data_IF_803542049037
#
_entry.id   IF_803542049037
#
_cell.length_a   1.000
_cell.length_b   1.000
_cell.length_c   1.000
_cell.angle_alpha   90.00
_cell.angle_beta   90.00
_cell.angle_gamma   90.00
#
_symmetry.space_group_name_H-M   'P 1'
#
loop_
_entity.id
_entity.type
_entity.pdbx_description
1 polymer ?
#
# COMPACT_ATOMS: atom_id res chain seq x y z
N UNK A 1 1.40 38.00 -0.71
CA UNK A 1 1.11 36.94 -0.19
C UNK A 1 1.03 35.26 -1.16
N UNK A 2 1.39 34.47 -0.60
CA UNK A 2 2.30 33.26 -1.85
C UNK A 2 1.12 32.65 -2.10
N UNK A 3 0.50 32.20 -2.72
CA UNK A 3 -0.02 31.30 -3.66
C UNK A 3 -0.05 30.09 -3.11
N UNK A 4 1.05 29.45 -2.78
CA UNK A 4 1.38 28.47 -2.28
C UNK A 4 1.04 28.20 -0.57
N UNK A 5 1.29 29.49 0.35
CA UNK A 5 0.74 30.02 1.52
C UNK A 5 -0.68 29.70 1.65
N UNK A 6 -1.90 30.28 0.72
CA UNK A 6 -3.05 29.99 0.63
C UNK A 6 -3.64 28.60 0.33
N UNK A 7 -2.88 27.70 -0.65
CA UNK A 7 -3.34 26.45 -0.73
C UNK A 7 -2.99 25.47 0.14
N UNK A 8 -1.92 25.78 0.94
CA UNK A 8 -1.83 25.30 2.15
C UNK A 8 -2.69 25.32 3.73
N UNK A 9 -2.92 26.19 3.51
CA UNK A 9 -3.72 26.56 4.99
C UNK A 9 -5.31 26.27 4.55
N UNK A 10 -5.68 26.17 3.09
CA UNK A 10 -7.47 25.47 2.67
C UNK A 10 -7.04 23.66 2.57
N UNK A 11 -6.06 23.25 2.33
CA UNK A 11 -5.92 21.82 3.13
C UNK A 11 -5.46 21.95 4.22
N UNK A 12 -5.07 22.05 5.10
CA UNK A 12 -4.63 22.33 6.52
C UNK A 12 -6.45 22.80 6.98
N UNK A 13 -7.08 23.26 6.85
CA UNK A 13 -8.46 23.61 7.03
C UNK A 13 -9.51 22.47 6.67
N UNK A 14 -9.25 21.75 5.38
CA UNK A 14 -9.86 20.88 4.97
C UNK A 14 -9.87 19.39 6.12
N UNK A 15 -8.42 18.86 5.94
CA UNK A 15 -8.02 17.76 6.83
C UNK A 15 -8.77 18.35 8.26
N UNK A 16 -8.50 19.28 9.08
CA UNK A 16 -8.89 19.58 10.28
C UNK A 16 -10.31 19.36 10.72
N UNK A 17 -11.34 19.91 9.44
CA UNK A 17 -13.01 19.65 9.05
C UNK A 17 -12.98 17.88 9.06
N UNK A 18 -12.24 17.07 8.71
CA UNK A 18 -12.68 15.74 8.51
C UNK A 18 -12.90 14.83 9.55
N UNK A 19 -13.34 13.71 10.13
CA UNK A 19 -13.52 12.95 10.73
C UNK A 19 -11.94 12.15 11.39
N UNK A 20 -11.92 11.78 12.68
CA UNK A 20 -10.70 11.07 13.24
C UNK A 20 -9.31 10.27 12.23
N UNK A 21 -10.73 9.50 12.24
CA UNK A 21 -9.89 8.77 11.08
C UNK A 21 -9.52 8.79 9.81
N UNK A 22 -10.13 9.84 8.96
CA UNK A 22 -9.16 10.28 7.82
C UNK A 22 -7.96 10.88 8.20
N UNK A 23 -7.42 11.70 9.10
CA UNK A 23 -6.44 12.06 9.86
C UNK A 23 -5.38 11.42 9.89
N UNK A 24 -5.85 10.06 10.60
CA UNK A 24 -4.66 9.07 11.27
C UNK A 24 -4.67 8.08 9.53
N UNK A 25 -5.50 7.95 8.92
CA UNK A 25 -5.09 7.38 7.27
C UNK A 25 -4.03 7.90 6.76
N UNK A 26 -4.32 9.60 6.39
CA UNK A 26 -3.61 10.72 5.52
C UNK A 26 -2.28 10.42 6.42
N UNK A 27 -2.01 10.17 7.51
CA UNK A 27 -0.89 10.36 8.34
C UNK A 27 0.19 8.79 8.03
N UNK A 28 -0.41 7.97 8.22
CA UNK A 28 -0.14 6.24 7.98
C UNK A 28 0.16 6.21 6.16
N UNK A 29 -0.48 6.92 5.54
CA UNK A 29 -0.31 6.89 4.03
C UNK A 29 0.90 7.69 3.27
N UNK A 30 0.81 8.81 4.08
CA UNK A 30 2.44 9.86 4.04
C UNK A 30 3.30 9.00 4.56
N UNK A 31 3.71 8.81 5.97
CA UNK A 31 4.61 7.44 6.66
C UNK A 31 4.75 6.40 5.65
N UNK A 32 3.78 5.68 4.97
CA UNK A 32 3.89 3.91 4.73
C UNK A 32 4.71 5.03 3.06
N UNK A 33 4.55 6.26 2.69
CA UNK A 33 5.11 6.05 1.26
C UNK A 33 6.08 7.30 1.45
N UNK A 34 6.47 7.52 2.65
CA UNK A 34 8.23 7.78 2.91
C UNK A 34 8.76 6.70 3.52
N UNK A 35 8.28 5.85 3.99
CA UNK A 35 9.25 4.37 4.02
C UNK A 35 9.27 3.38 3.03
N UNK A 36 8.26 3.49 1.98
CA UNK A 36 8.53 2.70 1.02
C UNK A 36 9.73 3.39 -0.13
N UNK A 37 9.74 4.68 -0.06
CA UNK A 37 10.08 5.42 -1.00
C UNK A 37 11.86 5.39 -0.43
N UNK A 38 12.58 4.88 1.05
CA UNK A 38 13.64 4.60 1.33
C UNK A 38 14.27 3.79 0.39
N UNK A 39 13.47 2.90 0.31
CA UNK A 39 14.19 1.33 -0.41
C UNK A 39 13.54 1.32 -1.49
N UNK A 40 12.64 1.83 -2.04
CA UNK A 40 12.57 1.35 -3.38
C UNK A 40 13.15 1.56 -4.73
N UNK A 41 14.08 2.73 -4.61
CA UNK A 41 14.77 3.07 -5.47
C UNK A 41 16.27 2.71 -5.85
N UNK A 42 16.75 1.66 -4.10
CA UNK A 42 17.45 0.63 -4.24
C UNK A 42 17.34 -0.47 -4.25
N UNK A 43 16.42 -1.24 -4.06
CA UNK A 43 15.73 -2.96 -4.39
C UNK A 43 15.89 -3.53 -5.49
N UNK A 44 16.75 -3.22 -6.82
CA UNK A 44 16.73 -3.60 -7.95
C UNK A 44 18.69 -3.63 -7.37
N UNK A 45 19.08 -2.51 -7.26
CA UNK A 45 20.34 -2.95 -6.83
C UNK A 45 20.65 -3.79 -5.90
N UNK A 46 20.11 -3.63 -4.94
CA UNK A 46 20.24 -4.84 -3.53
C UNK A 46 19.69 -6.05 -4.00
N UNK A 47 19.05 -6.60 -5.01
CA UNK A 47 18.71 -7.79 -5.52
C UNK A 47 19.72 -8.56 -6.38
N UNK A 48 20.30 -7.47 -7.00
CA UNK A 48 21.52 -7.71 -7.89
C UNK A 48 22.49 -8.36 -7.03
N UNK A 49 23.07 -6.96 -6.38
CA UNK A 49 23.91 -7.56 -4.70
C UNK A 49 24.26 -8.88 -4.35
N UNK A 50 22.99 -9.19 -3.91
CA UNK A 50 22.82 -10.95 -3.29
C UNK A 50 22.74 -12.24 -4.69
N UNK A 51 23.50 -12.04 -5.99
CA UNK A 51 23.71 -12.73 -6.69
C UNK A 51 22.37 -12.86 -7.65
N UNK A 52 21.69 -12.15 -7.63
CA UNK A 52 20.34 -12.14 -8.98
C UNK A 52 21.07 -11.57 -10.26
N UNK A 53 20.63 -12.22 -11.12
CA UNK A 53 20.12 -12.01 -12.86
C UNK A 53 19.06 -11.01 -12.77
N UNK A 54 19.22 -10.37 -14.35
CA UNK A 54 18.03 -9.25 -14.28
C UNK A 54 17.00 -10.41 -15.22
N UNK A 55 16.88 -11.69 -15.36
CA UNK A 55 16.02 -12.21 -15.26
C UNK A 55 15.23 -12.88 -14.00
N UNK A 56 16.03 -13.11 -13.08
CA UNK A 56 15.48 -13.23 -11.66
C UNK A 56 14.93 -12.09 -11.05
N UNK A 57 15.74 -10.67 -10.78
CA UNK A 57 15.02 -9.55 -11.65
C UNK A 57 13.27 -9.62 -11.48
N UNK A 58 13.28 -9.37 -13.08
CA UNK A 58 11.99 -9.86 -13.78
C UNK A 58 11.17 -10.51 -12.72
N UNK A 59 11.54 -11.82 -12.68
CA UNK A 59 11.20 -12.78 -12.47
C UNK A 59 10.19 -12.43 -10.94
N UNK A 60 10.89 -12.14 -9.80
CA UNK A 60 10.44 -11.62 -8.18
C UNK A 60 9.68 -10.87 -8.65
N UNK A 61 9.49 -9.92 -9.67
CA UNK A 61 8.39 -8.88 -9.60
C UNK A 61 7.27 -9.37 -10.31
N UNK A 62 7.43 -10.22 -11.42
CA UNK A 62 5.90 -10.99 -11.88
C UNK A 62 6.09 -11.87 -10.81
N UNK A 63 6.27 -13.17 -9.62
CA UNK A 63 6.12 -13.18 -8.98
C UNK A 63 4.95 -12.59 -7.77
N UNK A 64 5.47 -11.18 -7.48
CA UNK A 64 4.49 -10.25 -7.14
C UNK A 64 3.30 -9.64 -7.47
N UNK A 65 3.05 -9.56 -8.64
CA UNK A 65 2.30 -8.94 -9.55
C UNK A 65 1.03 -10.01 -9.75
N UNK A 66 1.63 -11.25 -10.08
CA UNK A 66 0.89 -12.59 -9.68
C UNK A 66 -0.13 -12.63 -8.95
N UNK A 67 0.57 -12.63 -7.48
CA UNK A 67 -0.02 -12.71 -6.39
C UNK A 67 -0.88 -11.98 -6.23
N UNK A 68 -0.84 -10.39 -6.31
CA UNK A 68 -1.77 -9.05 -6.12
C UNK A 68 -2.86 -9.31 -6.66
N UNK A 69 -2.58 -9.95 -7.91
CA UNK A 69 -4.00 -9.95 -9.16
C UNK A 69 -4.62 -10.95 -8.20
N UNK A 70 -3.85 -12.31 -7.81
CA UNK A 70 -4.87 -13.47 -7.78
C UNK A 70 -5.52 -12.88 -5.88
N UNK A 71 -4.92 -12.17 -5.21
CA UNK A 71 -5.30 -12.43 -3.73
C UNK A 71 -6.30 -11.05 -3.76
N UNK A 72 -6.04 -9.83 -4.82
CA UNK A 72 -6.91 -8.92 -4.94
C UNK A 72 -8.37 -9.03 -4.15
N UNK A 73 -9.15 -9.73 -4.95
CA UNK A 73 -10.44 -10.06 -5.03
C UNK A 73 -11.34 -10.57 -3.66
N UNK A 74 -10.42 -11.75 -3.11
CA UNK A 74 -10.70 -12.46 -1.91
C UNK A 74 -10.52 -11.39 -0.63
N UNK A 75 -9.30 -10.60 -1.23
CA UNK A 75 -9.29 -9.81 0.07
C UNK A 75 -9.96 -8.56 0.40
N UNK A 76 -11.20 -7.76 -0.92
CA UNK A 76 -12.03 -7.27 -0.85
C UNK A 76 -12.92 -7.46 -0.03
N UNK A 77 -13.83 -9.12 -0.43
CA UNK A 77 -14.80 -9.99 0.13
C UNK A 77 -14.33 -10.32 1.84
N UNK A 78 -13.21 -10.75 1.93
CA UNK A 78 -13.05 -10.63 4.00
C UNK A 78 -12.74 -9.73 4.48
N UNK A 79 -12.53 -8.61 3.91
CA UNK A 79 -12.47 -6.92 4.08
C UNK A 79 -14.14 -6.59 4.71
N UNK A 80 -14.79 -7.06 3.78
CA UNK A 80 -16.29 -6.06 3.73
C UNK A 80 -16.94 -7.23 5.05
N UNK A 81 -16.46 -9.04 5.06
CA UNK A 81 -17.10 -9.48 6.41
C UNK A 81 -16.54 -9.47 7.50
N UNK A 82 -15.28 -9.24 7.29
CA UNK A 82 -14.54 -9.45 9.49
C UNK A 82 -13.95 -7.77 9.46
N UNK A 83 -14.45 -6.77 9.07
CA UNK A 83 -14.16 -5.36 9.76
C UNK A 83 -12.66 -5.23 8.95
N UNK A 84 -12.35 -3.58 8.53
CA UNK A 84 -11.61 -3.04 7.76
C UNK A 84 -10.07 -2.83 8.71
N UNK A 85 -10.30 -2.66 10.38
CA UNK A 85 -9.18 -2.34 11.06
C UNK A 85 -8.84 -3.73 11.24
N UNK A 86 -8.73 -4.55 10.93
CA UNK A 86 -8.46 -6.36 11.18
C UNK A 86 -6.92 -6.24 10.18
N UNK A 87 -7.67 -6.20 9.03
CA UNK A 87 -6.97 -6.31 7.73
C UNK A 87 -5.90 -5.33 7.41
N UNK A 88 -6.32 -3.96 7.86
CA UNK A 88 -5.44 -2.76 8.05
C UNK A 88 -3.85 -3.26 8.58
N UNK A 89 -4.14 -3.69 10.00
CA UNK A 89 -3.37 -4.28 11.09
C UNK A 89 -2.73 -5.46 10.04
N UNK A 90 -2.82 -6.17 9.66
CA UNK A 90 -2.80 -7.45 8.98
C UNK A 90 -1.36 -6.90 8.12
N UNK A 91 -1.83 -5.75 7.16
CA UNK A 91 -1.14 -4.88 5.93
C UNK A 91 0.15 -5.14 6.37
N UNK A 92 0.58 -4.14 7.72
CA UNK A 92 1.30 -3.78 8.12
C UNK A 92 2.58 -4.25 8.75
N UNK A 93 1.71 -6.05 9.41
CA UNK A 93 2.76 -7.18 9.78
C UNK A 93 3.45 -7.70 8.70
N UNK A 94 2.54 -7.63 7.67
CA UNK A 94 3.22 -8.05 6.53
C UNK A 94 4.28 -7.35 5.97
N UNK A 95 3.56 -6.10 5.80
CA UNK A 95 5.13 -5.18 5.11
C UNK A 95 5.81 -4.91 5.86
N UNK A 96 5.81 -5.23 7.23
CA UNK A 96 7.30 -5.03 8.47
C UNK A 96 7.63 -6.49 8.20
N UNK A 97 7.44 -7.58 8.01
CA UNK A 97 7.91 -8.87 8.14
C UNK A 97 8.20 -8.72 6.65
N UNK A 98 7.65 -8.64 5.57
CA UNK A 98 9.06 -8.10 3.96
C UNK A 98 9.75 -7.41 4.05
N UNK A 99 9.95 -6.34 5.55
CA UNK A 99 10.88 -5.68 4.83
C UNK A 99 12.24 -6.00 5.80
N UNK A 100 11.74 -7.18 7.21
CA UNK A 100 12.70 -8.11 7.68
C UNK A 100 13.76 -8.91 7.16
N UNK A 101 12.18 -9.31 6.14
CA UNK A 101 13.36 -10.36 5.48
C UNK A 101 14.18 -10.12 4.60
N UNK A 102 13.62 -8.76 3.72
CA UNK A 102 15.02 -8.11 3.24
C UNK A 102 16.24 -7.79 4.01
N UNK A 103 15.94 -7.02 4.99
CA UNK A 103 16.85 -6.94 5.83
C UNK A 103 18.04 -7.94 6.66
N UNK A 104 17.33 -9.15 6.57
CA UNK A 104 17.66 -10.69 6.93
C UNK A 104 18.57 -11.63 5.76
N UNK A 105 18.22 -11.05 4.29
CA UNK A 105 17.89 -12.02 3.38
C UNK A 105 19.79 -12.35 3.13
N UNK A 106 20.16 -13.65 3.56
CA UNK A 106 21.65 -14.02 2.57
C UNK A 106 21.76 -14.13 0.90
N UNK A 107 20.49 -14.85 1.01
CA UNK A 107 20.64 -14.62 -1.11
C UNK A 107 18.97 -14.05 -1.61
N UNK A 108 19.38 -13.52 -2.64
CA UNK A 108 18.08 -13.54 -3.75
C UNK A 108 16.66 -14.24 -3.41
N UNK A 109 16.95 -15.84 -3.14
CA UNK A 109 15.83 -16.41 -3.40
C UNK A 109 14.86 -16.44 -1.59
N UNK A 110 15.67 -15.82 -1.05
CA UNK A 110 14.65 -15.28 0.24
C UNK A 110 13.74 -14.07 0.18
N UNK A 111 14.20 -12.85 -1.14
CA UNK A 111 13.52 -11.84 -1.59
C UNK A 111 12.06 -12.39 -1.79
N UNK A 112 11.69 -13.64 -2.74
CA UNK A 112 10.66 -14.22 -3.11
C UNK A 112 9.93 -14.11 -2.18
N UNK A 113 9.76 -14.34 -0.89
CA UNK A 113 9.08 -14.90 0.13
C UNK A 113 8.86 -13.60 1.05
N UNK A 114 9.82 -12.35 0.63
CA UNK A 114 9.15 -10.94 1.33
C UNK A 114 8.81 -10.57 -0.06
N UNK A 115 8.84 -10.88 -1.44
CA UNK A 115 7.98 -10.05 -2.01
C UNK A 115 6.18 -10.99 -2.59
N UNK A 116 6.64 -11.60 -2.05
CA UNK A 116 4.99 -12.49 -1.76
C UNK A 116 4.11 -11.92 -0.46
N UNK A 117 5.10 -11.89 0.74
CA UNK A 117 4.17 -11.07 1.69
C UNK A 117 3.53 -9.58 1.41
N UNK A 118 4.99 -8.76 0.78
CA UNK A 118 5.09 -7.29 -0.02
C UNK A 118 3.97 -7.90 -0.54
N UNK A 119 3.16 -8.20 -1.60
CA UNK A 119 2.20 -8.08 -2.30
C UNK A 119 0.94 -8.13 -1.83
N UNK A 120 0.73 -9.30 -0.70
CA UNK A 120 -0.07 -9.80 0.21
C UNK A 120 -0.42 -7.93 0.74
N UNK A 121 0.22 -7.57 1.46
CA UNK A 121 0.44 -6.32 2.44
C UNK A 121 -0.04 -5.28 1.34
N UNK A 122 0.25 -5.43 0.00
CA UNK A 122 0.20 -4.19 -0.51
C UNK A 122 -1.97 -3.93 -1.24
N UNK A 123 -2.03 -5.37 -1.52
CA UNK A 123 -3.17 -5.86 -2.00
C UNK A 123 -4.22 -5.54 -0.53
N UNK A 124 -4.00 -5.88 0.64
CA UNK A 124 -4.34 -5.23 1.81
C UNK A 124 -4.74 -3.98 1.94
N UNK A 125 -3.68 -3.17 1.74
CA UNK A 125 -3.55 -1.62 2.13
C UNK A 125 -4.29 -1.14 1.65
N UNK A 126 -4.14 -1.08 -0.19
CA UNK A 126 -5.09 -0.73 -1.28
C UNK A 126 -6.22 -0.67 -0.87
N UNK A 127 -6.89 -1.51 -0.89
CA UNK A 127 -8.30 -2.01 -0.58
C UNK A 127 -8.76 -1.17 0.63
N UNK A 128 -7.98 -1.48 2.15
CA UNK A 128 -8.45 -0.77 2.67
C UNK A 128 -8.54 0.95 3.37
N UNK A 129 -7.71 1.37 2.64
CA UNK A 129 -7.29 2.61 2.25
C UNK A 129 -8.66 3.31 1.67
N UNK A 130 -9.06 2.97 0.50
CA UNK A 130 -10.45 3.23 -0.48
C UNK A 130 -11.07 3.40 0.51
N UNK A 131 -11.61 2.29 1.41
CA UNK A 131 -12.76 1.94 2.11
C UNK A 131 -12.92 3.22 3.27
N UNK A 132 -11.84 3.08 4.33
CA UNK A 132 -11.71 4.36 5.31
C UNK A 132 -11.79 5.51 4.91
N UNK A 133 -11.69 6.00 3.49
CA UNK A 133 -11.57 7.19 2.84
C UNK A 133 -13.41 7.42 2.56
N UNK A 134 -13.61 6.22 2.21
CA UNK A 134 -15.10 6.34 1.57
C UNK A 134 -16.40 6.51 2.99
N UNK A 135 -15.47 5.75 3.88
CA UNK A 135 -16.28 5.72 5.00
C UNK A 135 -16.35 6.95 5.90
N UNK A 136 -15.35 7.90 5.73
CA UNK A 136 -14.69 8.80 6.80
C UNK A 136 -15.25 10.19 6.15
N UNK A 137 -15.60 10.43 4.88
CA UNK A 137 -15.44 11.36 4.44
C UNK A 137 -16.92 11.74 3.61
N UNK A 138 -17.62 12.89 3.45
CA UNK A 138 -19.11 12.95 2.85
C UNK A 138 -18.91 12.54 1.29
N UNK A 139 -20.09 11.97 1.05
CA UNK A 139 -19.89 11.77 -0.55
C UNK A 139 -19.52 12.86 -1.84
N UNK A 140 -19.59 14.64 -1.50
CA UNK A 140 -19.27 14.85 -1.77
C UNK A 140 -18.07 15.32 -1.63
N UNK A 141 -16.96 15.21 -1.01
CA UNK A 141 -15.88 15.44 -0.75
C UNK A 141 -14.87 14.08 -1.26
N UNK A 142 -15.10 13.09 -1.29
CA UNK A 142 -14.74 11.74 -1.36
C UNK A 142 -13.09 11.97 -2.65
N UNK A 143 -14.05 12.31 -3.30
CA UNK A 143 -12.59 13.04 -4.57
C UNK A 143 -11.65 13.43 -3.93
N UNK A 144 -11.81 14.80 -3.37
CA UNK A 144 -10.94 15.81 -2.98
C UNK A 144 -10.20 15.32 -1.69
N UNK A 145 -11.10 14.38 -0.86
CA UNK A 145 -10.19 14.17 0.09
C UNK A 145 -8.87 12.99 -0.36
N UNK A 146 -9.41 12.12 -1.19
CA UNK A 146 -8.79 11.23 -1.59
C UNK A 146 -7.48 11.80 -2.34
N UNK A 147 -7.97 12.89 -3.44
CA UNK A 147 -6.16 13.94 -3.90
C UNK A 147 -5.50 14.10 -2.99
N UNK A 148 -6.14 14.82 -1.86
CA UNK A 148 -5.52 15.27 -0.68
C UNK A 148 -4.54 14.27 -0.30
N UNK A 149 -4.98 13.20 0.25
CA UNK A 149 -4.32 12.07 0.74
C UNK A 149 -3.13 11.57 -0.08
N UNK A 150 -3.13 11.42 -1.70
CA UNK A 150 -2.22 11.30 -2.13
C UNK A 150 -1.06 12.30 -2.43
N UNK A 151 -1.75 13.63 -2.33
CA UNK A 151 -0.74 14.56 -2.87
C UNK A 151 0.15 14.50 -1.44
N UNK A 152 -0.57 14.85 -0.23
CA UNK A 152 0.08 14.73 0.80
C UNK A 152 1.15 13.28 0.77
N UNK A 153 0.99 11.84 0.53
CA UNK A 153 1.86 10.98 0.63
C UNK A 153 2.81 10.87 -0.52
N UNK A 154 2.46 11.77 -1.76
CA UNK A 154 3.50 12.17 -2.50
C UNK A 154 4.47 13.16 -2.18
N UNK A 155 4.39 13.86 -1.68
CA UNK A 155 5.30 15.18 -1.38
C UNK A 155 6.18 14.28 -0.20
N UNK A 156 5.25 13.45 0.47
CA UNK A 156 6.45 12.88 1.87
C UNK A 156 7.05 11.74 1.07
N UNK A 157 7.03 11.13 -0.05
CA UNK A 157 7.87 10.12 -1.29
C UNK A 157 8.75 10.88 -1.71
N UNK A 158 8.31 12.14 -1.93
CA UNK A 158 9.53 12.80 -2.67
C UNK A 158 10.72 13.10 -1.91
N UNK A 159 10.49 13.40 -0.77
CA UNK A 159 11.90 13.64 0.07
C UNK A 159 12.40 12.22 0.40
N UNK A 160 11.88 11.05 0.66
CA UNK A 160 12.19 9.99 0.90
C UNK A 160 13.50 9.44 0.34
N UNK A 161 13.56 9.64 -1.18
CA UNK A 161 15.15 9.08 -1.75
C UNK A 161 15.77 9.50 -1.53
N UNK A 162 15.72 11.02 -1.34
CA UNK A 162 16.87 12.12 -0.61
C UNK A 162 17.62 11.78 0.59
N UNK A 163 16.65 11.41 1.65
CA UNK A 163 17.05 10.83 2.56
C UNK A 163 17.71 9.51 2.83
N UNK A 164 17.51 8.60 1.50
CA UNK A 164 17.48 6.87 1.11
C UNK A 164 19.33 7.42 0.95
N UNK A 165 19.43 7.95 0.03
CA UNK A 165 20.88 8.47 -0.40
C UNK A 165 21.63 8.85 0.65
N UNK A 166 20.99 9.63 1.25
CA UNK A 166 21.96 10.63 2.49
C UNK A 166 22.53 8.83 2.97
N UNK A 167 21.68 8.24 3.81
CA UNK A 167 21.91 7.02 4.88
C UNK A 167 22.74 6.20 4.00
N UNK A 168 22.40 5.70 2.60
CA UNK A 168 23.16 4.74 1.98
C UNK A 168 24.80 5.01 1.91
N UNK A 169 24.99 6.08 1.74
CA UNK A 169 26.25 7.22 1.94
C UNK A 169 26.81 6.86 3.27
N UNK A 170 26.28 7.31 4.04
CA UNK A 170 26.55 6.86 5.33
C UNK A 170 26.85 5.62 5.87
N UNK A 171 26.19 4.51 5.24
CA UNK A 171 26.70 3.04 5.84
C UNK A 171 27.62 2.07 4.69
N UNK A 172 28.23 3.07 4.14
CA UNK A 172 28.91 2.50 3.10
C UNK A 172 28.84 2.30 1.85
N UNK A 173 27.43 3.01 1.22
CA UNK A 173 27.60 2.64 -0.03
C UNK A 173 26.85 1.47 -0.88
N UNK A 174 26.29 1.21 -1.75
CA UNK A 174 25.62 0.65 -2.74
C UNK A 174 26.00 -0.79 -2.55
N UNK A 175 26.34 -1.31 -1.55
CA UNK A 175 26.65 -2.61 -1.30
C UNK A 175 25.65 -3.08 -0.18
N UNK A 176 25.70 -4.66 -0.14
CA UNK A 176 24.38 -5.53 0.52
C UNK A 176 24.24 -4.93 1.94
N UNK A 177 26.08 -4.91 2.36
CA UNK A 177 26.06 -3.97 4.07
C UNK A 177 25.55 -2.59 4.25
N UNK A 178 25.71 -2.00 3.55
CA UNK A 178 25.05 -0.43 3.09
C UNK A 178 23.77 -0.26 2.92
N UNK A 179 23.32 -1.14 2.15
CA UNK A 179 21.73 -1.00 2.30
C UNK A 179 21.01 -2.18 3.11
N UNK A 180 21.30 -3.01 3.69
CA UNK A 180 20.52 -3.32 4.94
C UNK A 180 19.79 -2.46 6.28
N UNK A 181 20.92 -1.30 6.62
CA UNK A 181 20.10 -0.61 7.38
C UNK A 181 19.14 0.61 7.17
N UNK A 182 18.60 0.56 5.77
CA UNK A 182 17.83 1.12 5.27
C UNK A 182 16.55 0.03 5.45
N UNK A 183 16.72 -1.36 5.33
CA UNK A 183 14.83 -2.10 5.45
C UNK A 183 15.06 -2.40 7.04
N UNK A 184 16.08 -2.27 7.91
CA UNK A 184 16.14 -2.32 9.35
C UNK A 184 14.91 -0.96 9.80
N UNK A 185 15.60 0.19 9.46
CA UNK A 185 14.97 1.19 9.44
C UNK A 185 13.23 1.22 9.30
N UNK A 186 13.58 0.95 7.99
CA UNK A 186 12.27 0.77 7.32
C UNK A 186 10.83 -0.57 8.05
N UNK A 187 11.60 -1.43 8.36
CA UNK A 187 11.06 -2.11 9.64
C UNK A 187 10.40 -1.82 10.81
N UNK A 188 11.45 -1.00 11.62
CA UNK A 188 11.30 0.12 12.75
C UNK A 188 9.96 1.00 12.21
N UNK A 189 10.37 1.57 11.74
CA UNK A 189 9.02 2.94 10.66
C UNK A 189 7.86 2.05 10.42
N UNK A 190 7.66 0.91 10.27
CA UNK A 190 6.13 0.26 10.50
C UNK A 190 5.90 -0.62 11.89
N UNK A 191 6.48 -0.76 12.57
CA UNK A 191 6.37 -0.79 13.72
C UNK A 191 5.87 0.39 14.53
N UNK A 192 6.47 1.75 14.41
CA UNK A 192 5.87 2.87 14.46
C UNK A 192 4.14 3.25 14.04
N UNK A 193 4.04 2.85 12.56
CA UNK A 193 2.77 2.68 12.07
C UNK A 193 1.89 1.64 12.67
N UNK A 194 2.16 0.82 12.99
CA UNK A 194 1.23 -0.34 13.50
C UNK A 194 0.70 0.41 14.73
N UNK A 195 1.98 0.47 15.78
CA UNK A 195 1.23 1.59 16.56
C UNK A 195 0.42 2.23 16.44
N UNK A 196 0.19 3.51 16.13
CA UNK A 196 -0.44 4.66 15.60
C UNK A 196 -1.86 4.00 15.21
N UNK A 197 -2.00 2.98 14.34
CA UNK A 197 -3.01 2.52 14.11
C UNK A 197 -3.90 1.43 15.30
N UNK A 198 -3.32 0.59 16.05
CA UNK A 198 -3.51 0.09 17.12
C UNK A 198 -4.36 1.15 17.65
N UNK A 199 -3.43 2.23 18.05
CA UNK A 199 -4.00 3.11 19.33
C UNK A 199 -5.30 4.78 18.41
N UNK A 200 -4.85 4.71 17.20
CA UNK A 200 -5.54 5.66 17.35
C UNK A 200 -6.65 5.46 15.70
N UNK A 201 -6.66 4.75 15.39
CA UNK A 201 -7.72 4.21 14.32
C UNK A 201 -8.54 3.41 14.93
N UNK A 202 -10.58 4.03 14.74
CA UNK A 202 -11.36 3.36 15.14
C UNK A 202 -11.97 2.78 14.07
N UNK A 203 -12.91 1.68 14.78
CA UNK A 203 -13.26 0.75 13.49
C UNK A 203 -14.68 1.88 13.16
N UNK A 204 -14.67 1.75 11.84
CA UNK A 204 -15.61 2.77 10.90
C UNK A 204 -16.84 2.01 11.45
N UNK A 205 -17.76 2.83 11.96
CA UNK A 205 -19.56 1.99 12.24
C UNK A 205 -20.03 1.92 10.79
N UNK A 206 -19.26 0.50 10.36
CA UNK A 206 -20.29 -0.03 8.99
C UNK A 206 -21.16 -0.45 9.82
N UNK A 207 -22.53 0.01 8.88
CA UNK A 207 -23.72 -1.05 9.41
C UNK A 207 -23.23 -2.41 8.78
N UNK A 208 -22.74 -3.12 9.31
CA UNK A 208 -22.79 -4.52 8.96
C UNK A 208 -23.77 -4.96 8.04
N UNK A 209 -23.56 -4.91 6.27
CA UNK A 209 -25.28 -5.22 5.90
C UNK A 209 -24.82 -7.17 6.43
N UNK A 210 -25.25 -7.26 7.85
CA UNK A 210 -25.58 -8.80 8.21
C UNK A 210 -26.46 -9.68 7.15
N UNK A 211 -27.34 -8.95 6.34
CA UNK A 211 -28.32 -9.82 5.71
C UNK A 211 -27.88 -10.07 4.26
N UNK A 212 -26.71 -9.73 4.09
CA UNK A 212 -25.85 -9.60 2.86
C UNK A 212 -24.99 -11.23 2.97
N UNK A 213 -25.25 -12.51 3.73
CA UNK A 213 -24.02 -13.30 4.12
C UNK A 213 -24.39 -14.61 4.11
N UNK A 214 -25.29 -14.88 3.09
CA UNK A 214 -25.29 -16.59 3.31
C UNK A 214 -24.91 -17.12 2.12
N UNK A 215 -24.02 -16.69 1.38
CA UNK A 215 -23.79 -16.88 -0.14
C UNK A 215 -22.16 -16.97 0.49
N UNK A 216 -20.99 -18.28 -0.54
CA UNK A 216 -20.11 -18.36 -0.39
C UNK A 216 -19.19 -17.19 -1.48
N UNK A 217 -17.69 -17.02 -1.09
CA UNK A 217 -17.19 -16.10 -2.58
C UNK A 217 -17.31 -16.29 -3.83
N UNK A 218 -17.52 -17.91 -3.75
CA UNK A 218 -17.92 -18.29 -5.38
C UNK A 218 -19.06 -17.82 -5.93
N UNK A 219 -20.52 -17.92 -4.94
CA UNK A 219 -21.90 -17.86 -5.25
C UNK A 219 -21.15 -16.62 -5.31
N UNK A 220 -21.11 -15.65 -4.61
CA UNK A 220 -21.10 -14.04 -4.76
C UNK A 220 -20.53 -13.50 -5.85
N UNK A 221 -19.38 -13.79 -6.16
CA UNK A 221 -18.49 -13.34 -7.51
C UNK A 221 -19.20 -13.98 -8.70
N UNK A 222 -19.70 -15.03 -8.99
CA UNK A 222 -21.03 -15.64 -9.86
C UNK A 222 -21.97 -14.64 -10.12
N UNK A 223 -22.73 -14.29 -8.89
CA UNK A 223 -23.13 -13.02 -9.19
C UNK A 223 -23.45 -11.75 -9.66
N UNK A 224 -22.18 -11.46 -9.50
CA UNK A 224 -21.72 -10.07 -9.98
C UNK A 224 -21.67 -10.07 -11.83
N UNK A 225 -21.16 -11.24 -12.32
CA UNK A 225 -21.29 -11.62 -13.34
C UNK A 225 -22.84 -12.09 -13.88
N UNK A 226 -23.39 -12.47 -13.59
CA UNK A 226 -25.19 -12.84 -14.12
C UNK A 226 -25.80 -11.48 -14.17
N UNK A 227 -26.09 -11.11 -15.35
CA UNK A 227 -27.17 -10.54 -15.49
C UNK A 227 -26.08 -8.86 -16.06
N UNK A 228 -24.96 -8.34 -16.38
CA UNK A 228 -24.23 -7.12 -16.51
C UNK A 228 -23.47 -7.50 -16.91
N UNK A 229 -24.04 -7.51 -18.67
CA UNK A 229 -23.10 -7.51 -19.61
C UNK A 229 -22.26 -5.90 -19.83
N UNK A 230 -22.73 -5.06 -18.94
CA UNK A 230 -21.82 -3.79 -19.12
C UNK A 230 -20.57 -3.88 -18.34
N UNK A 231 -20.60 -4.67 -17.07
CA UNK A 231 -19.26 -4.98 -15.91
C UNK A 231 -18.13 -5.88 -17.04
N UNK A 232 -18.90 -7.03 -17.95
CA UNK A 232 -18.28 -7.35 -18.54
C UNK A 232 -17.16 -6.83 -19.55
N UNK A 233 -17.92 -5.85 -20.53
CA UNK A 233 -16.86 -4.43 -21.19
C UNK A 233 -16.47 -3.92 -20.39
N UNK A 234 -16.56 -3.55 -19.37
CA UNK A 234 -16.16 -2.54 -18.58
C UNK A 234 -14.85 -3.08 -18.39
N UNK A 235 -14.96 -4.52 -17.29
CA UNK A 235 -13.36 -5.56 -17.51
C UNK A 235 -12.94 -5.75 -18.74
N UNK A 236 -12.89 -5.69 -19.76
CA UNK A 236 -12.24 -5.66 -20.61
C UNK A 236 -11.55 -4.74 -21.24
N UNK A 237 -12.45 -3.53 -21.13
CA UNK A 237 -11.39 -2.19 -21.76
C UNK A 237 -9.87 -1.89 -20.74
N UNK A 238 -10.89 -2.51 -19.30
CA UNK A 238 -9.74 -2.32 -18.52
C UNK A 238 -8.76 -3.01 -18.58
N UNK A 239 -8.73 -4.03 -18.67
CA UNK A 239 -7.71 -5.13 -18.65
C UNK A 239 -6.71 -5.01 -20.11
N UNK A 240 -7.61 -4.02 -21.35
CA UNK A 240 -6.57 -3.91 -22.72
C UNK A 240 -5.92 -2.40 -22.46
N UNK A 241 -6.46 -1.50 -21.76
CA UNK A 241 -5.80 -0.41 -21.39
C UNK A 241 -4.68 -0.67 -20.32
N UNK A 242 -4.66 -1.57 -19.51
CA UNK A 242 -4.22 -1.57 -18.55
C UNK A 242 -2.23 -2.24 -19.28
N UNK A 243 -2.14 -2.68 -20.83
CA UNK A 243 -1.35 -3.84 -20.84
C UNK A 243 -0.24 -2.63 -21.18
N UNK A 244 -0.81 -1.53 -22.38
CA UNK A 244 1.05 -0.94 -22.14
C UNK A 244 1.51 -0.29 -20.90
N UNK A 245 0.69 -0.09 -19.54
CA UNK A 245 1.21 0.36 -18.95
C UNK A 245 2.23 -1.02 -18.09
N UNK A 246 1.91 -1.89 -18.63
CA UNK A 246 2.72 -2.88 -17.80
C UNK A 246 3.90 -3.27 -18.84
N UNK A 247 4.25 -2.62 -19.62
CA UNK A 247 5.67 -2.49 -20.60
C UNK A 247 6.22 -1.83 -20.21
N UNK A 248 5.87 -0.52 -19.71
CA UNK A 248 7.22 0.80 -19.21
C UNK A 248 7.22 0.65 -17.59
#
# INVERSE_FOLDING_TARGET
MNIVGRVAGRIRDFIYRQKHNYRVGAARLSANKFLIGLTSQYSAIYTVELGADAVQLGSLSSVGGAISALISTPVGWLMDRHGIKRFFLLSVVFTAGGSLLYALAPDWRFLVAAAILASIAVSLSNTGCRVICADSVQSRDRVTAQNVCSTLASIAGMISPLVGAYLVTVFGGMTVEGLRPLYYLQFAGYGLIFLLVVAQLREPQRRQLADAARFGFIADFRHLFEGRGDLRRWIAISALTSLPMAMF
#
